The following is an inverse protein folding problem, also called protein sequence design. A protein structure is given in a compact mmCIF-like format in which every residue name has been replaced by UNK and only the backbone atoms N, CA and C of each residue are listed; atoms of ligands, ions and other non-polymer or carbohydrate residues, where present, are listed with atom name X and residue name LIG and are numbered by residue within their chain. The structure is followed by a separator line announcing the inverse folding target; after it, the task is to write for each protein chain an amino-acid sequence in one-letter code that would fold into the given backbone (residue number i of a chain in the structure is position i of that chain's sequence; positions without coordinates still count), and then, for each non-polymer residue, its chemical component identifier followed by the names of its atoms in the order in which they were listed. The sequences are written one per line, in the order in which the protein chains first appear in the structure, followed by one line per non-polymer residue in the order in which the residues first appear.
data_IF_908901992416
#
_entry.id   IF_908901992416
#
_cell.length_a   1.000
_cell.length_b   1.000
_cell.length_c   1.000
_cell.angle_alpha   90.00
_cell.angle_beta   90.00
_cell.angle_gamma   90.00
#
_symmetry.space_group_name_H-M   'P 1'
#
loop_
_entity.id
_entity.type
_entity.pdbx_description
1 polymer ?
#
# COMPACT_ATOMS: atom_id res chain seq x y z
N UNK A 1 -12.42 2.50 -16.03
CA UNK A 1 -11.54 2.17 -17.18
C UNK A 1 -11.00 1.05 -16.74
N UNK A 2 -11.33 -0.53 -17.15
CA UNK A 2 -10.16 -1.29 -17.18
C UNK A 2 -9.12 -0.98 -18.21
N UNK A 3 -7.38 -1.02 -16.95
CA UNK A 3 -6.78 -0.84 -17.77
C UNK A 3 -6.40 -2.17 -18.41
N UNK A 4 -5.88 -2.45 -19.01
CA UNK A 4 -5.30 -3.27 -19.90
C UNK A 4 -3.88 -3.71 -19.29
N UNK A 5 -3.35 -4.55 -18.51
CA UNK A 5 -2.14 -4.64 -17.33
C UNK A 5 -1.08 -4.69 -18.31
N UNK A 6 -0.82 -4.69 -19.52
CA UNK A 6 0.51 -4.70 -20.56
C UNK A 6 0.64 -3.45 -20.73
N UNK A 7 -0.12 -2.53 -20.63
CA UNK A 7 -1.04 -1.19 -21.26
C UNK A 7 -0.41 -0.08 -20.07
N UNK A 8 -0.13 -0.52 -19.08
CA UNK A 8 0.09 0.73 -18.07
C UNK A 8 1.44 1.52 -18.34
N UNK A 9 1.69 2.84 -18.64
CA UNK A 9 2.49 3.41 -19.00
C UNK A 9 4.14 3.32 -18.01
N UNK A 10 3.70 3.11 -16.86
CA UNK A 10 5.15 2.80 -16.37
C UNK A 10 5.55 1.21 -16.00
N UNK A 11 4.72 0.06 -16.62
CA UNK A 11 4.96 -1.26 -16.79
C UNK A 11 6.63 -1.39 -16.71
N UNK A 12 7.01 -0.72 -18.14
CA UNK A 12 8.00 -1.45 -18.64
C UNK A 12 9.27 -0.90 -17.73
N UNK A 13 9.13 0.66 -17.34
CA UNK A 13 10.39 0.86 -16.35
C UNK A 13 9.96 0.44 -15.18
N UNK A 14 8.99 -0.41 -14.73
CA UNK A 14 9.21 -1.10 -13.21
C UNK A 14 9.68 -2.15 -13.15
N UNK A 15 10.01 -2.87 -14.71
CA UNK A 15 10.53 -4.45 -14.81
C UNK A 15 11.89 -3.58 -15.26
N UNK A 16 12.72 -2.73 -15.44
CA UNK A 16 13.44 -2.13 -15.55
C UNK A 16 14.01 -2.16 -14.54
N UNK A 17 13.18 -1.26 -12.94
CA UNK A 17 13.99 -1.41 -11.59
C UNK A 17 14.06 -2.70 -11.12
N UNK A 18 12.76 -3.74 -11.46
CA UNK A 18 13.21 -4.83 -10.82
C UNK A 18 14.41 -5.28 -11.30
N UNK A 19 14.94 -5.57 -12.69
CA UNK A 19 15.72 -6.41 -12.95
C UNK A 19 16.81 -5.57 -12.41
N UNK A 20 16.83 -4.68 -12.41
CA UNK A 20 18.49 -3.85 -11.76
C UNK A 20 18.27 -3.52 -9.65
N UNK A 21 17.30 -4.48 -9.48
CA UNK A 21 17.04 -4.49 -8.27
C UNK A 21 18.22 -5.66 -7.30
N UNK A 22 19.17 -5.04 -6.20
CA UNK A 22 20.56 -5.93 -5.70
C UNK A 22 19.85 -6.87 -4.41
N UNK A 23 18.46 -6.64 -4.04
CA UNK A 23 18.24 -7.34 -2.94
C UNK A 23 16.58 -7.56 -2.70
N UNK A 24 16.14 -8.26 -2.03
CA UNK A 24 14.78 -8.68 -1.85
C UNK A 24 13.73 -7.48 -1.83
N UNK A 25 12.18 -7.25 -2.18
CA UNK A 25 11.98 -6.29 -2.71
C UNK A 25 10.56 -6.18 -1.44
N UNK A 26 9.97 -5.16 -1.19
CA UNK A 26 8.82 -4.55 -0.63
C UNK A 26 7.59 -4.09 -1.25
N UNK A 27 7.01 -4.62 -1.81
CA UNK A 27 5.47 -4.11 -2.04
C UNK A 27 4.44 -2.85 -1.14
N UNK A 28 4.61 -1.67 -1.36
CA UNK A 28 3.44 -1.03 -0.85
C UNK A 28 2.39 -0.57 -1.67
N UNK A 29 1.03 -1.21 -1.68
CA UNK A 29 -0.22 -1.13 -1.76
C UNK A 29 -1.09 -0.45 -0.59
N UNK A 30 -2.30 0.33 -1.06
CA UNK A 30 -2.86 1.09 0.13
C UNK A 30 -4.12 1.20 -0.88
N UNK A 31 -5.49 1.75 -0.03
CA UNK A 31 -6.89 2.10 -0.50
C UNK A 31 -7.24 1.23 -1.90
N UNK A 32 -7.06 -0.37 -1.81
CA UNK A 32 -7.61 -0.98 -3.28
C UNK A 32 -8.73 -0.92 -3.54
N UNK A 33 -8.82 -0.43 -4.56
CA UNK A 33 -10.98 -1.09 -5.18
C UNK A 33 -10.90 -2.36 -5.75
N UNK A 34 -11.55 -2.83 -5.46
CA UNK A 34 -12.27 -3.97 -6.51
C UNK A 34 -11.42 -4.43 -7.62
N UNK A 35 -11.78 -2.78 -8.21
CA UNK A 35 -11.42 -3.02 -9.86
C UNK A 35 -9.76 -3.39 -9.96
N UNK A 36 -9.41 -3.17 -8.81
CA UNK A 36 -7.79 -3.59 -9.08
C UNK A 36 -7.05 -4.69 -8.33
N UNK A 37 -7.50 -5.46 -8.33
CA UNK A 37 -7.39 -6.66 -7.74
C UNK A 37 -6.85 -7.75 -8.84
N UNK A 38 -7.22 -7.30 -10.01
CA UNK A 38 -6.24 -8.09 -11.35
C UNK A 38 -4.88 -7.06 -11.18
N UNK A 39 -4.61 -6.28 -11.11
CA UNK A 39 -3.38 -5.56 -10.95
C UNK A 39 -2.72 -5.76 -9.76
N UNK A 40 -3.29 -6.17 -8.69
CA UNK A 40 -2.63 -6.40 -7.35
C UNK A 40 -2.12 -7.64 -8.25
N UNK A 41 -2.30 -9.05 -8.08
CA UNK A 41 -1.73 -9.98 -8.89
C UNK A 41 -0.71 -10.10 -9.63
N UNK A 42 -1.21 -9.55 -10.65
CA UNK A 42 0.26 -9.19 -11.65
C UNK A 42 1.32 -8.33 -11.12
N UNK A 43 1.17 -7.65 -10.82
CA UNK A 43 2.00 -6.85 -9.82
C UNK A 43 2.67 -7.73 -8.97
N UNK A 44 2.09 -8.29 -8.05
CA UNK A 44 2.76 -9.63 -6.96
C UNK A 44 3.40 -10.58 -7.68
N UNK A 45 2.88 -10.85 -9.28
CA UNK A 45 3.44 -11.91 -9.80
C UNK A 45 4.87 -11.20 -10.11
N UNK A 46 5.03 -10.17 -11.04
CA UNK A 46 6.26 -9.43 -11.32
C UNK A 46 7.41 -9.09 -10.41
N UNK A 47 6.56 -8.40 -9.60
CA UNK A 47 7.51 -7.91 -8.18
C UNK A 47 8.39 -8.78 -7.93
N UNK A 48 7.78 -10.20 -7.17
CA UNK A 48 7.77 -11.38 -6.14
C UNK A 48 8.41 -10.88 -5.13
N UNK A 49 7.29 -9.99 -4.47
CA UNK A 49 7.94 -9.02 -3.16
C UNK A 49 8.18 -10.47 -2.22
N UNK A 50 9.15 -9.98 -0.96
CA UNK A 50 9.45 -10.94 0.32
C UNK A 50 8.62 -10.20 1.03
N UNK A 51 7.96 -9.01 1.20
CA UNK A 51 7.60 -7.94 1.98
C UNK A 51 6.44 -7.46 1.49
N UNK A 52 5.29 -7.97 1.56
CA UNK A 52 3.74 -7.15 0.86
C UNK A 52 2.79 -6.19 2.10
N UNK A 53 2.96 -4.40 1.93
CA UNK A 53 2.64 -3.50 3.15
C UNK A 53 1.34 -3.29 2.25
N UNK A 54 0.55 -3.69 3.30
CA UNK A 54 -1.01 -2.95 2.45
C UNK A 54 -1.11 -2.21 4.14
N UNK A 55 -1.37 -0.73 3.49
CA UNK A 55 -1.89 0.59 4.68
C UNK A 55 -3.11 0.89 4.76
N UNK A 56 -3.74 -0.01 4.74
CA UNK A 56 -5.51 -0.05 5.12
C UNK A 56 -6.53 0.62 3.72
N UNK A 57 -7.47 0.64 3.93
CA UNK A 57 -8.88 0.86 2.93
C UNK A 57 -9.12 -0.53 2.19
N UNK A 58 -8.88 -1.53 2.34
CA UNK A 58 -9.51 -2.76 1.72
C UNK A 58 -10.93 -2.69 1.15
N UNK A 59 -10.84 -2.79 -0.48
CA UNK A 59 -12.33 -2.60 -0.60
C UNK A 59 -12.92 -1.13 -0.33
N UNK A 60 -11.93 -0.37 -0.84
CA UNK A 60 -12.45 0.74 -0.50
C UNK A 60 -13.25 1.80 -0.73
N UNK A 61 -13.79 1.01 -2.44
CA UNK A 61 -15.02 2.34 -2.98
C UNK A 61 -16.72 1.80 -1.77
N UNK A 62 -16.43 0.45 -1.29
CA UNK A 62 -17.54 0.05 -0.13
C UNK A 62 -17.28 0.61 1.20
N UNK A 63 -16.66 1.66 1.48
CA UNK A 63 -16.72 2.97 2.79
C UNK A 63 -17.10 1.97 3.99
N UNK A 64 -16.92 0.83 4.35
CA UNK A 64 -17.64 -0.32 4.93
C UNK A 64 -18.04 0.60 6.30
N UNK A 65 -16.96 0.80 7.00
CA UNK A 65 -16.44 1.71 7.78
C UNK A 65 -17.44 2.76 8.68
N UNK A 66 -18.13 3.85 7.27
CA UNK A 66 -18.62 4.55 7.38
C UNK A 66 -20.44 4.28 6.69
N UNK A 67 -20.37 3.48 5.61
CA UNK A 67 -21.99 3.30 5.82
C UNK A 67 -22.36 1.50 5.47
N UNK A 68 -22.88 1.45 6.62
CA UNK A 68 -23.51 -0.13 7.03
C UNK A 68 -23.47 -0.57 6.20
N UNK A 69 -24.46 -0.09 5.28
CA UNK A 69 -25.40 -0.92 4.08
C UNK A 69 -24.65 -2.01 3.10
N UNK A 70 -23.07 -1.54 3.09
CA UNK A 70 -22.12 -2.05 2.61
C UNK A 70 -21.39 -3.17 2.97
N UNK A 71 -21.41 -2.95 4.15
CA UNK A 71 -20.33 -4.24 5.31
C UNK A 71 -20.66 -5.30 4.17
N UNK A 72 -21.75 -6.15 3.66
CA UNK A 72 -22.01 -7.01 3.46
C UNK A 72 -21.02 -7.14 1.91
N UNK A 73 -21.25 -6.51 1.33
CA UNK A 73 -20.25 -6.38 -0.20
C UNK A 73 -18.45 -5.95 0.12
N UNK A 74 -18.27 -5.00 1.15
CA UNK A 74 -16.95 -4.96 1.60
C UNK A 74 -16.48 -6.84 2.14
N UNK A 75 -17.31 -7.07 3.03
CA UNK A 75 -16.56 -8.49 3.53
C UNK A 75 -16.47 -9.82 2.56
N UNK A 76 -17.11 -9.51 1.37
CA UNK A 76 -17.12 -10.61 0.46
C UNK A 76 -16.19 -9.98 -0.48
N UNK A 77 -15.82 -8.79 -0.47
CA UNK A 77 -14.62 -8.35 -1.33
C UNK A 77 -13.14 -8.55 -0.50
N UNK A 78 -13.30 -7.68 0.54
CA UNK A 78 -12.07 -8.22 1.47
C UNK A 78 -11.36 -9.32 1.06
N UNK A 79 -12.19 -10.35 1.37
CA UNK A 79 -12.20 -11.90 1.51
C UNK A 79 -11.25 -12.42 0.21
N UNK A 80 -11.38 -12.03 -0.82
CA UNK A 80 -10.74 -12.27 -2.00
C UNK A 80 -9.28 -11.37 -2.14
N UNK A 81 -9.25 -10.12 -1.59
CA UNK A 81 -7.67 -9.35 -1.23
C UNK A 81 -7.05 -10.52 -0.45
N UNK A 82 -7.63 -10.69 0.77
CA UNK A 82 -6.52 -11.27 2.20
C UNK A 82 -5.94 -12.62 1.06
N UNK A 83 -7.21 -13.52 0.57
CA UNK A 83 -6.86 -14.74 0.02
C UNK A 83 -5.68 -14.51 -1.64
N UNK A 84 -5.49 -13.18 -1.91
CA UNK A 84 -4.77 -12.78 -3.10
C UNK A 84 -3.07 -12.72 -2.54
N UNK A 85 -3.29 -11.83 -1.08
CA UNK A 85 -2.09 -11.73 -0.01
C UNK A 85 -1.28 -12.92 -0.06
N UNK A 86 -2.61 -13.92 0.83
CA UNK A 86 -1.86 -14.65 1.31
C UNK A 86 -1.28 -16.06 0.24
N UNK A 87 -1.71 -16.22 -0.79
CA UNK A 87 -1.04 -16.36 -2.13
C UNK A 87 -0.37 -16.67 -2.67
N UNK A 88 0.12 -14.89 -2.26
CA UNK A 88 1.21 -14.43 -2.71
C UNK A 88 2.65 -15.02 -2.07
N UNK A 89 2.53 -15.85 -1.19
CA UNK A 89 4.16 -16.41 -0.53
C UNK A 89 4.77 -15.56 0.17
N UNK A 90 4.67 -14.26 0.01
CA UNK A 90 5.59 -12.83 0.87
C UNK A 90 4.95 -13.25 2.54
N UNK A 91 5.84 -12.82 3.06
CA UNK A 91 5.49 -11.79 4.39
C UNK A 91 4.66 -10.82 4.20
N UNK A 92 3.17 -10.59 4.69
CA UNK A 92 2.20 -9.60 4.70
C UNK A 92 2.10 -9.04 6.11
N UNK A 93 1.84 -7.33 5.85
CA UNK A 93 1.97 -6.64 7.19
C UNK A 93 0.82 -5.83 6.99
N UNK A 94 -0.05 -5.49 7.34
CA UNK A 94 -1.55 -4.95 7.20
C UNK A 94 -1.70 -3.76 8.16
N UNK A 95 -1.94 -2.48 8.25
CA UNK A 95 -1.99 -1.77 8.86
C UNK A 95 -3.65 -1.08 8.31
N UNK A 96 -3.95 -1.21 9.34
CA UNK A 96 -5.79 -0.98 9.37
C UNK A 96 -6.52 0.29 8.89
N UNK A 97 -6.98 0.80 8.03
CA UNK A 97 -7.43 2.01 7.51
C UNK A 97 -8.59 2.43 9.00
N UNK A 98 -9.71 3.27 7.73
CA UNK A 98 -11.17 3.40 8.77
C UNK A 98 -12.24 2.86 7.77
N UNK A 99 -11.61 2.02 6.64
CA UNK A 99 -13.07 1.10 6.51
C UNK A 99 -12.81 0.08 6.37
N UNK A 100 -11.89 -0.35 7.36
CA UNK A 100 -12.00 -1.79 8.26
C UNK A 100 -13.30 -2.14 9.20
N UNK A 101 -12.86 -3.23 9.26
CA UNK A 101 -13.73 -3.52 10.01
C UNK A 101 -13.05 -4.53 11.14
N UNK A 102 -12.93 -3.90 12.44
CA UNK A 102 -11.68 -4.65 13.30
C UNK A 102 -11.62 -6.18 13.64
N UNK A 103 -13.45 -6.93 13.84
CA UNK A 103 -13.55 -7.76 14.34
C UNK A 103 -13.45 -9.15 13.24
N UNK A 104 -14.04 -8.74 11.49
CA UNK A 104 -13.81 -9.34 10.58
C UNK A 104 -12.09 -9.27 10.42
N UNK A 105 -11.64 -8.49 9.98
CA UNK A 105 -10.42 -8.99 9.74
C UNK A 105 -9.49 -9.72 11.10
N UNK A 106 -9.96 -9.80 11.99
CA UNK A 106 -9.31 -10.67 13.48
C UNK A 106 -9.81 -12.40 12.88
N UNK A 107 -10.92 -12.32 12.52
CA UNK A 107 -11.21 -13.61 12.11
C UNK A 107 -10.75 -14.13 10.78
N UNK A 108 -10.28 -13.45 10.25
CA UNK A 108 -10.14 -13.62 8.85
C UNK A 108 -8.96 -13.35 8.28
N UNK A 109 -7.78 -12.49 8.87
CA UNK A 109 -6.63 -12.41 8.33
C UNK A 109 -5.82 -12.90 8.90
N UNK A 110 -5.27 -13.63 8.35
CA UNK A 110 -4.02 -15.06 8.96
C UNK A 110 -2.68 -14.84 9.13
N UNK A 111 -2.25 -12.99 8.64
CA UNK A 111 -1.26 -12.08 8.78
C UNK A 111 -1.16 -11.03 9.86
N UNK A 112 0.16 -10.47 10.48
CA UNK A 112 0.17 -9.39 11.46
C UNK A 112 -1.05 -8.27 10.91
N UNK A 113 -1.71 -7.57 11.70
CA UNK A 113 -2.18 -6.66 11.82
C UNK A 113 -1.52 -5.41 12.94
N UNK A 114 -0.86 -4.87 12.42
CA UNK A 114 -0.17 -3.68 12.77
C UNK A 114 -1.06 -2.63 13.57
N UNK A 115 -0.23 -2.14 14.55
CA UNK A 115 -0.99 -0.75 15.00
C UNK A 115 -0.95 0.42 13.88
N UNK A 116 -1.85 1.37 13.92
CA UNK A 116 -2.14 2.65 13.48
C UNK A 116 -0.94 3.07 12.56
N UNK A 117 0.12 3.24 14.00
CA UNK A 117 1.09 4.21 13.58
C UNK A 117 2.30 3.49 14.15
N UNK A 118 2.92 2.36 13.35
CA UNK A 118 4.25 2.18 13.75
C UNK A 118 5.58 2.42 12.88
N UNK A 119 6.63 2.39 13.64
CA UNK A 119 8.47 2.20 13.41
C UNK A 119 8.39 0.44 13.22
N UNK A 120 8.58 0.14 12.14
CA UNK A 120 9.25 -0.86 11.73
C UNK A 120 10.66 -1.22 10.89
N UNK A 121 11.58 -1.88 11.13
CA UNK A 121 12.62 -2.58 10.84
C UNK A 121 12.80 -3.59 9.72
N UNK A 122 12.49 -3.88 8.37
CA UNK A 122 12.39 -4.80 7.52
C UNK A 122 14.06 -5.00 6.71
N UNK A 123 15.15 -5.82 6.94
CA UNK A 123 16.11 -6.20 6.26
C UNK A 123 17.13 -5.04 6.02
N UNK A 124 17.35 -3.64 7.05
CA UNK A 124 17.34 -2.94 7.39
C UNK A 124 16.91 -1.27 6.77
N UNK A 125 15.71 -1.51 5.69
CA UNK A 125 15.07 -0.42 5.64
C UNK A 125 13.97 -0.61 7.09
N UNK A 126 13.95 0.86 7.22
CA UNK A 126 13.30 1.35 8.58
C UNK A 126 12.01 2.21 8.23
N UNK A 127 10.94 2.09 8.42
CA UNK A 127 9.75 2.39 7.66
C UNK A 127 8.71 3.00 9.05
N UNK A 128 8.18 4.04 9.25
CA UNK A 128 6.96 4.14 9.74
C UNK A 128 5.52 4.08 8.84
N UNK A 129 5.40 3.23 9.37
CA UNK A 129 4.26 2.66 8.66
C UNK A 129 2.25 3.07 9.69
N UNK A 130 1.73 3.81 8.44
CA UNK A 130 0.23 4.19 9.20
C UNK A 130 -0.91 4.41 7.63
N UNK A 131 -1.93 4.30 8.41
CA UNK A 131 -2.92 4.24 7.30
C UNK A 131 -3.31 5.97 7.31
N UNK A 132 -2.74 7.11 7.99
CA UNK A 132 -2.72 7.72 8.44
C UNK A 132 -1.75 8.91 7.72
N UNK A 133 -1.44 10.22 6.98
CA UNK A 133 0.08 10.87 6.59
C UNK A 133 0.49 10.99 8.21
N UNK A 134 1.32 11.20 7.87
CA UNK A 134 2.61 10.64 9.50
C UNK A 134 3.48 12.19 9.73
N UNK A 135 3.17 12.92 10.62
CA UNK A 135 3.63 14.44 11.40
C UNK A 135 4.94 14.25 11.55
N UNK A 136 5.80 13.14 12.05
CA UNK A 136 6.87 12.81 13.00
C UNK A 136 7.60 11.57 12.79
N UNK A 137 8.53 12.09 11.36
CA UNK A 137 9.32 10.49 11.66
C UNK A 137 10.60 10.91 10.99
N UNK A 138 10.97 11.36 12.48
CA UNK A 138 12.59 12.20 12.59
C UNK A 138 13.60 10.24 12.45
N UNK A 139 12.74 9.30 12.63
CA UNK A 139 13.72 7.70 12.93
C UNK A 139 13.78 7.02 11.40
N UNK A 140 12.53 7.12 10.51
CA UNK A 140 12.39 6.28 9.28
C UNK A 140 13.02 6.58 8.24
N UNK A 141 14.10 6.30 7.31
CA UNK A 141 14.15 6.08 5.80
C UNK A 141 13.18 6.61 5.22
N UNK A 142 11.80 5.65 5.28
CA UNK A 142 10.62 5.84 4.62
C UNK A 142 9.35 6.09 5.74
N UNK A 143 8.26 7.37 5.22
CA UNK A 143 7.04 7.45 6.17
C UNK A 143 5.84 6.62 4.90
N UNK A 144 5.25 5.43 5.18
CA UNK A 144 4.55 5.20 4.04
C UNK A 144 2.95 4.91 4.80
N UNK A 145 2.02 5.46 4.15
CA UNK A 145 1.05 5.77 4.24
C UNK A 145 -0.10 5.75 2.73
N UNK A 146 -1.31 5.60 3.61
CA UNK A 146 -2.66 5.59 2.53
C UNK A 146 -3.01 6.75 2.71
N UNK A 147 -4.64 6.65 2.89
CA UNK A 147 -5.38 8.21 3.46
C UNK A 147 -5.59 9.19 2.19
N UNK A 148 -6.46 9.36 1.66
CA UNK A 148 -6.68 10.83 1.08
C UNK A 148 -6.55 12.37 1.52
N UNK A 149 -5.96 13.20 2.09
CA UNK A 149 -6.28 14.10 2.45
C UNK A 149 -5.53 15.68 1.24
N UNK A 150 -6.05 15.49 0.43
CA UNK A 150 -5.94 16.02 -0.53
C UNK A 150 -6.66 17.97 0.07
N UNK A 151 -6.92 18.00 1.07
CA UNK A 151 -7.72 19.55 1.74
C UNK A 151 -6.62 19.93 2.86
N UNK A 152 -5.54 18.70 3.07
CA UNK A 152 -5.26 19.44 4.14
C UNK A 152 -3.63 20.47 3.88
N UNK A 153 -4.04 21.70 4.64
CA UNK A 153 -2.86 22.25 3.74
C UNK A 153 -1.32 22.56 4.47
N UNK A 154 -1.13 21.03 5.65
CA UNK A 154 -0.06 20.92 6.11
C UNK A 154 0.25 19.62 5.58
N UNK A 155 -0.17 19.08 4.57
CA UNK A 155 0.66 17.21 3.81
C UNK A 155 2.11 17.55 3.86
N UNK A 156 2.04 16.25 4.60
CA UNK A 156 3.56 16.19 4.74
C UNK A 156 4.11 16.39 3.35
N UNK A 157 3.92 16.16 1.67
CA UNK A 157 3.74 16.24 0.50
C UNK A 157 4.21 17.17 0.34
N UNK A 158 3.83 18.85 0.77
CA UNK A 158 3.86 19.92 0.79
C UNK A 158 4.88 20.69 1.55
N UNK A 159 5.50 20.05 2.83
CA UNK A 159 6.19 20.16 3.71
C UNK A 159 7.32 19.17 4.09
N UNK A 160 7.92 17.98 3.02
CA UNK A 160 8.85 17.55 3.73
C UNK A 160 9.68 17.26 4.29
N UNK A 161 9.90 16.54 5.37
CA UNK A 161 11.43 16.47 6.30
C UNK A 161 12.61 16.37 5.46
N UNK A 162 13.46 16.72 5.60
CA UNK A 162 14.91 16.08 4.82
C UNK A 162 15.54 15.13 4.89
N UNK A 163 15.39 14.09 4.56
CA UNK A 163 16.16 12.44 4.50
C UNK A 163 14.85 11.57 4.64
N UNK A 164 13.58 12.03 4.78
CA UNK A 164 12.59 11.05 4.61
C UNK A 164 11.60 10.81 3.48
N UNK A 165 11.57 9.92 2.71
CA UNK A 165 11.05 9.22 1.35
C UNK A 165 9.50 9.07 2.23
N UNK A 166 8.31 10.03 1.28
CA UNK A 166 7.24 9.87 1.74
C UNK A 166 6.26 9.43 0.55
N UNK A 167 5.90 8.12 0.77
CA UNK A 167 5.06 7.24 0.06
C UNK A 167 3.43 7.07 0.54
N UNK A 168 2.63 7.78 -0.30
CA UNK A 168 1.53 7.93 -0.42
C UNK A 168 0.26 6.78 -1.47
N UNK A 169 0.08 5.68 -0.76
CA UNK A 169 -0.29 4.76 -1.68
C UNK A 169 -1.98 5.16 -2.01
N UNK A 170 -2.65 5.87 -2.13
CA UNK A 170 -3.56 6.60 -2.44
C UNK A 170 -3.29 6.61 -4.02
N UNK A 171 -2.47 6.91 -4.22
CA UNK A 171 -2.13 7.79 -5.85
C UNK A 171 -1.04 6.87 -7.06
N UNK A 172 0.12 6.30 -5.68
CA UNK A 172 1.35 5.35 -6.02
C UNK A 172 1.67 4.15 -5.55
N UNK A 173 1.51 3.44 -5.56
CA UNK A 173 1.73 2.32 -5.17
C UNK A 173 3.72 1.80 -5.21
N UNK A 174 4.34 1.22 -4.32
CA UNK A 174 5.76 1.61 -4.18
C UNK A 174 5.91 0.61 -4.11
N UNK A 175 7.43 0.06 -5.03
CA UNK A 175 8.78 -1.04 -4.80
C UNK A 175 9.48 -0.36 -3.89
N UNK A 176 10.18 -1.19 -3.14
CA UNK A 176 11.32 -0.68 -2.35
C UNK A 176 12.63 -2.21 -2.62
N UNK A 177 13.63 -1.55 -3.05
CA UNK A 177 15.02 -2.53 -2.89
C UNK A 177 15.57 -2.65 -1.39
N UNK A 178 15.49 -3.63 -0.61
CA UNK A 178 16.32 -3.74 0.87
C UNK A 178 17.54 -3.47 0.56
N UNK A 179 18.35 -3.93 -0.41
CA UNK A 179 19.87 -3.72 -0.61
C UNK A 179 20.22 -2.33 -0.59
N UNK A 180 19.44 -1.38 -1.97
CA UNK A 180 19.77 -0.51 -1.88
C UNK A 180 19.30 1.11 -1.06
N UNK A 181 17.79 0.53 -0.89
CA UNK A 181 16.90 1.47 -0.70
C UNK A 181 16.34 2.52 -1.75
N UNK A 182 16.48 2.40 -2.99
CA UNK A 182 16.43 2.40 -4.29
C UNK A 182 14.67 2.32 -4.54
N UNK A 183 13.80 3.10 -4.93
CA UNK A 183 12.45 2.69 -4.94
C UNK A 183 12.15 3.10 -6.31
N UNK A 184 10.28 2.57 -6.89
CA UNK A 184 10.05 3.00 -7.94
C UNK A 184 7.98 3.23 -7.63
N UNK A 185 8.06 3.91 -8.34
CA UNK A 185 6.57 4.29 -7.62
C UNK A 185 6.01 4.20 -9.29
N UNK A 186 4.81 3.27 -9.01
CA UNK A 186 3.48 3.36 -10.12
C UNK A 186 2.27 3.48 -10.00
N UNK A 187 1.88 4.80 -10.97
CA UNK A 187 0.87 5.62 -10.44
C UNK A 187 -0.48 4.57 -10.56
N UNK A 188 -1.54 4.64 -9.59
CA UNK A 188 -3.00 3.35 -9.53
C UNK A 188 -3.99 4.53 -9.51
N UNK A 189 -3.81 6.18 -9.43
CA UNK A 189 -5.21 7.02 -9.41
C UNK A 189 -4.45 8.14 -10.17
N UNK A 190 -5.44 9.02 -10.93
CA UNK A 190 -4.64 10.03 -11.29
C UNK A 190 -5.00 11.67 -9.91
N UNK A 191 -4.05 12.01 -9.86
CA UNK A 191 -3.72 13.31 -9.02
C UNK A 191 -4.80 14.34 -9.42
N UNK A 192 -5.97 14.68 -8.80
CA UNK A 192 -6.53 15.74 -9.01
C UNK A 192 -5.79 16.94 -8.88
N UNK A 193 -5.83 17.47 -10.19
CA UNK A 193 -5.18 19.30 -9.53
C UNK A 193 -5.78 20.25 -8.46
N UNK A 194 -5.04 20.17 -7.77
CA UNK A 194 -5.63 21.23 -6.67
C UNK A 194 -6.21 22.49 -6.84
#
# INVERSE_FOLDING_TARGET
MSFSLTDHPQWASLLSFIQQAEGPLILHISDTETASYPFVEKLIAAVKPTLILHTGDMADEWKAGRLPEHVADYKKHVVKLLDILKNSGAEVWLVPGNNELPNFLRIHCDFPILPRNILKIYRGISMRLSHWPIENEQEAAFAIYGHNFSSDPNHPLDNPKRGVVYMNGVYEWSVIDCATGNYFQISVKERKPR
#
